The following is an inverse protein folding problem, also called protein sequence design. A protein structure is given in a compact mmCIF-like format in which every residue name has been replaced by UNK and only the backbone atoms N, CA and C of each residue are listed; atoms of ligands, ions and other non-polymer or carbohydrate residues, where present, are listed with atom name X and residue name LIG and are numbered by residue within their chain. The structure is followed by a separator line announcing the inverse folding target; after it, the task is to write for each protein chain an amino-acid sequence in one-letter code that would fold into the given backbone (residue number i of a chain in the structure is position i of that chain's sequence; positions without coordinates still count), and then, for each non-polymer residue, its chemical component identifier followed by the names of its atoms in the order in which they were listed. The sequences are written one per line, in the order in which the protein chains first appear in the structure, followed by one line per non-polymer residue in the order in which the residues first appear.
data_IF_382893713498
#
_entry.id   IF_382893713498
#
_cell.length_a   1.000
_cell.length_b   1.000
_cell.length_c   1.000
_cell.angle_alpha   90.00
_cell.angle_beta   90.00
_cell.angle_gamma   90.00
#
_symmetry.space_group_name_H-M   'P 1'
#
loop_
_entity.id
_entity.type
_entity.pdbx_description
1 polymer ?
#
# COMPACT_ATOMS: atom_id res chain seq x y z
N UNK A 1 1.60 6.41 -30.08
CA UNK A 1 1.26 5.58 -28.86
C UNK A 1 1.10 6.05 -27.54
N UNK A 2 -0.01 6.63 -26.85
CA UNK A 2 -0.21 7.38 -25.61
C UNK A 2 -0.58 5.82 -25.35
N UNK A 3 1.29 5.19 -24.26
CA UNK A 3 0.86 3.81 -23.46
C UNK A 3 0.12 4.37 -22.13
N UNK A 4 -0.57 3.03 -21.81
CA UNK A 4 -1.58 3.36 -20.69
C UNK A 4 -0.85 3.47 -19.07
N UNK A 5 -0.63 4.59 -19.11
CA UNK A 5 0.55 4.99 -18.02
C UNK A 5 -0.39 4.83 -16.82
N UNK A 6 -1.54 4.86 -16.50
CA UNK A 6 -2.80 4.67 -15.43
C UNK A 6 -2.37 3.19 -15.09
N UNK A 7 -1.83 2.01 -15.97
CA UNK A 7 -1.90 0.45 -15.41
C UNK A 7 -0.27 0.48 -14.92
N UNK A 8 0.94 1.52 -15.43
CA UNK A 8 2.13 1.38 -14.27
C UNK A 8 2.00 1.90 -13.09
N UNK A 9 0.74 3.03 -12.52
CA UNK A 9 0.72 3.70 -11.24
C UNK A 9 -0.46 2.51 -10.34
N UNK A 10 -0.62 1.38 -10.85
CA UNK A 10 -1.47 0.52 -9.68
C UNK A 10 -0.68 -0.65 -9.29
N UNK A 11 -1.11 -0.72 -8.13
CA UNK A 11 -0.46 -1.80 -7.05
C UNK A 11 -1.14 -2.88 -6.55
N UNK A 12 -0.74 -3.79 -6.51
CA UNK A 12 -1.35 -5.17 -6.01
C UNK A 12 -0.42 -5.64 -4.33
N UNK A 13 -1.54 -5.49 -3.13
CA UNK A 13 -1.08 -6.54 -2.44
C UNK A 13 0.17 -6.55 -2.20
N UNK A 14 0.38 -7.85 -2.89
CA UNK A 14 1.97 -8.13 -3.17
C UNK A 14 3.07 -7.54 -3.89
N UNK A 15 2.60 -6.54 -4.56
CA UNK A 15 3.92 -5.38 -4.94
C UNK A 15 3.60 -4.53 -4.04
N UNK A 16 2.90 -4.16 -3.18
CA UNK A 16 3.23 -3.47 -1.81
C UNK A 16 3.65 -3.62 -1.10
N UNK A 17 3.25 -5.05 -0.82
CA UNK A 17 4.29 -5.38 0.27
C UNK A 17 5.90 -5.84 -0.23
N UNK A 18 5.86 -6.08 -1.32
CA UNK A 18 7.49 -6.06 -1.80
C UNK A 18 7.99 -4.96 -1.80
N UNK A 19 7.41 -3.99 -2.67
CA UNK A 19 7.76 -2.43 -2.58
C UNK A 19 8.20 -1.34 -1.45
N UNK A 20 6.79 -2.08 -0.53
CA UNK A 20 7.16 -0.67 0.71
C UNK A 20 7.25 -1.55 2.06
N UNK A 21 7.47 -2.86 2.18
CA UNK A 21 7.09 -3.65 3.14
C UNK A 21 6.22 -3.62 4.12
N UNK A 22 5.35 -3.25 3.49
CA UNK A 22 3.76 -3.39 4.48
C UNK A 22 3.26 -4.50 4.48
N UNK A 23 3.07 -5.36 5.71
CA UNK A 23 2.19 -6.57 5.29
C UNK A 23 1.13 -5.99 5.40
N UNK A 24 0.38 -7.45 4.85
CA UNK A 24 -0.82 -7.52 4.19
C UNK A 24 -1.85 -6.93 5.34
N UNK A 25 -1.65 -7.99 6.36
CA UNK A 25 -2.63 -7.71 7.38
C UNK A 25 -2.77 -5.78 7.57
N UNK A 26 -1.52 -4.97 7.60
CA UNK A 26 -1.65 -3.76 7.85
C UNK A 26 -2.46 -2.67 6.41
N UNK A 27 -2.36 -3.85 4.92
CA UNK A 27 -3.35 -3.05 3.75
C UNK A 27 -4.30 -3.49 4.14
N UNK A 28 -4.94 -4.54 4.63
CA UNK A 28 -6.36 -4.64 5.08
C UNK A 28 -6.92 -3.59 6.33
N UNK A 29 -6.07 -3.82 7.44
CA UNK A 29 -6.12 -2.66 8.54
C UNK A 29 -6.93 -1.17 7.62
N UNK A 30 -5.72 -0.91 6.92
CA UNK A 30 -6.39 0.40 6.30
C UNK A 30 -7.62 0.90 5.58
N UNK A 31 -7.61 -0.23 4.63
CA UNK A 31 -8.82 -0.87 3.66
C UNK A 31 -10.42 -0.80 4.47
N UNK A 32 -10.62 -1.62 5.79
CA UNK A 32 -11.36 -1.55 6.46
C UNK A 32 -11.47 -0.13 7.44
N UNK A 33 -10.23 0.46 7.37
CA UNK A 33 -10.57 2.07 8.79
C UNK A 33 -10.86 2.88 6.99
N UNK A 34 -10.97 2.56 5.88
CA UNK A 34 -11.31 3.42 5.09
C UNK A 34 -10.13 4.54 4.69
N UNK A 35 -9.24 4.33 5.01
CA UNK A 35 -7.82 5.02 4.78
C UNK A 35 -6.93 4.27 3.42
N UNK A 36 -7.22 3.63 3.30
CA UNK A 36 -6.93 2.61 1.53
C UNK A 36 -7.83 2.62 1.02
N UNK A 37 -8.50 2.85 -0.18
CA UNK A 37 -9.53 2.59 -0.81
C UNK A 37 -9.06 1.43 -1.98
N UNK A 38 -9.14 0.41 -2.31
CA UNK A 38 -9.19 -0.21 -3.54
C UNK A 38 -9.87 0.37 -5.05
N UNK A 39 -9.14 0.63 -5.71
CA UNK A 39 -9.27 1.72 -6.89
C UNK A 39 -10.21 0.58 -8.09
N UNK A 40 -9.26 -0.76 -7.86
CA UNK A 40 -10.19 -2.10 -8.77
C UNK A 40 -10.31 -3.51 -8.11
N UNK A 41 -11.46 -3.45 -8.01
CA UNK A 41 -11.19 -5.33 -8.24
C UNK A 41 -11.57 -5.92 -8.41
N UNK A 42 -10.78 -7.23 -9.55
CA UNK A 42 -10.69 -7.78 -10.45
C UNK A 42 -10.71 -9.30 -9.79
N UNK A 43 -12.08 -9.70 -9.53
CA UNK A 43 -12.53 -10.74 -9.44
C UNK A 43 -12.73 -10.98 -7.83
N UNK A 44 -12.06 -12.03 -7.29
CA UNK A 44 -12.93 -12.21 -5.25
C UNK A 44 -11.02 -11.93 -5.20
N UNK A 45 -9.92 -12.45 -5.85
CA UNK A 45 -8.86 -12.13 -4.70
C UNK A 45 -7.82 -11.28 -5.50
N UNK A 46 -7.91 -10.20 -6.40
CA UNK A 46 -7.15 -9.32 -6.59
C UNK A 46 -7.68 -7.95 -6.59
N UNK A 47 -7.27 -7.00 -5.61
CA UNK A 47 -7.38 -5.40 -5.17
C UNK A 47 -6.52 -4.69 -5.79
N UNK A 48 -6.94 -3.78 -6.77
CA UNK A 48 -5.56 -3.08 -7.44
C UNK A 48 -5.36 -1.53 -6.31
N UNK A 49 -4.41 -0.95 -5.94
CA UNK A 49 -4.19 0.93 -5.29
C UNK A 49 -3.20 1.45 -6.01
N UNK A 50 -3.74 2.47 -5.93
CA UNK A 50 -2.49 3.50 -6.77
C UNK A 50 -2.12 3.36 -6.08
N UNK A 51 -0.52 3.85 -6.29
CA UNK A 51 0.82 4.16 -6.42
C UNK A 51 0.72 5.54 -4.83
N UNK A 52 0.46 6.24 -5.62
CA UNK A 52 -0.21 7.39 -5.17
C UNK A 52 -0.94 7.83 -3.50
N UNK A 53 -1.93 6.80 -3.54
CA UNK A 53 -2.68 6.36 -2.14
C UNK A 53 -2.08 5.64 -1.28
N UNK A 54 -0.96 5.04 -1.60
CA UNK A 54 -0.22 4.11 -0.91
C UNK A 54 1.07 4.90 -0.10
N UNK A 55 1.95 5.88 -1.04
CA UNK A 55 2.61 6.73 -0.83
C UNK A 55 2.16 7.42 0.53
N UNK A 56 1.21 8.33 -0.50
CA UNK A 56 0.47 9.51 0.85
C UNK A 56 0.67 8.77 2.01
N UNK A 57 -0.25 7.42 2.20
CA UNK A 57 -0.73 6.92 3.29
C UNK A 57 0.58 6.44 4.02
N UNK A 58 1.34 6.25 3.45
CA UNK A 58 2.74 6.21 4.19
C UNK A 58 3.63 7.03 5.23
N UNK A 59 3.72 8.25 3.97
CA UNK A 59 3.85 9.90 4.41
C UNK A 59 3.11 10.40 5.49
N UNK A 60 1.42 10.17 5.89
CA UNK A 60 0.92 10.60 6.84
C UNK A 60 1.32 9.26 7.89
N UNK A 61 2.18 8.09 7.86
CA UNK A 61 2.76 7.84 9.25
C UNK A 61 3.37 8.46 10.30
N UNK A 62 2.99 9.09 10.82
CA UNK A 62 4.35 9.70 11.89
C UNK A 62 5.12 8.70 11.95
N UNK A 63 6.45 8.95 11.83
CA UNK A 63 7.61 7.63 11.66
C UNK A 63 7.31 7.22 13.49
N UNK A 64 6.89 6.44 13.35
CA UNK A 64 7.55 5.17 14.06
C UNK A 64 9.23 5.56 14.34
N UNK A 65 9.63 6.08 14.89
CA UNK A 65 10.80 6.38 15.26
C UNK A 65 10.56 5.32 16.22
N UNK A 66 11.12 4.04 16.24
CA UNK A 66 12.32 3.25 16.86
C UNK A 66 13.26 3.24 16.32
N UNK A 67 14.25 4.30 16.92
CA UNK A 67 15.08 4.44 17.99
C UNK A 67 14.98 2.37 18.36
N UNK A 68 16.11 1.86 18.72
CA UNK A 68 16.84 1.41 19.70
C UNK A 68 16.20 -0.23 19.85
N UNK A 69 16.71 -1.01 19.43
CA UNK A 69 16.72 -2.43 20.23
C UNK A 69 18.49 -2.42 20.42
N UNK A 70 18.64 -1.73 21.31
CA UNK A 70 19.83 -2.34 22.06
C UNK A 70 19.57 -2.84 23.09
N UNK A 71 20.31 -3.97 23.77
CA UNK A 71 19.66 -5.00 24.99
C UNK A 71 19.15 -6.16 24.41
N UNK A 72 19.64 -7.34 24.56
CA UNK A 72 20.35 -8.24 25.59
C UNK A 72 21.26 -9.25 24.75
#
# INVERSE_FOLDING_TARGET
MHVDTEFQNMLIIDEIEHEYGLKRSTLYFYVRKGLLTPYKKIGDRKSYFKKSEVENLLQFQPRKTSVDKQTS
#
